data_IF_696389621045
#
_entry.id   IF_696389621045
#
_cell.length_a   1.000
_cell.length_b   1.000
_cell.length_c   1.000
_cell.angle_alpha   90.00
_cell.angle_beta   90.00
_cell.angle_gamma   90.00
#
_symmetry.space_group_name_H-M   'P 1'
#
loop_
_entity.id
_entity.type
_entity.pdbx_description
1 polymer ?
#
# COMPACT_ATOMS: atom_id res chain seq x y z
N UNK A 1 92.98 -0.44 52.40
CA UNK A 1 94.01 0.20 51.37
C UNK A 1 93.39 1.25 50.53
N UNK A 2 93.84 2.20 50.43
CA UNK A 2 93.16 3.21 49.40
C UNK A 2 92.01 3.43 49.09
N UNK A 3 91.84 4.93 49.88
CA UNK A 3 91.92 6.52 49.53
C UNK A 3 91.00 7.02 48.72
N UNK A 4 90.20 8.00 48.17
CA UNK A 4 90.19 9.26 49.29
C UNK A 4 89.47 10.28 49.73
N UNK A 5 89.67 11.04 50.66
CA UNK A 5 88.30 12.49 50.53
C UNK A 5 88.39 13.18 49.74
N UNK A 6 87.17 14.05 49.42
CA UNK A 6 87.35 15.85 48.97
C UNK A 6 85.92 15.94 48.14
N UNK A 7 84.76 16.89 49.12
CA UNK A 7 84.77 18.11 49.97
C UNK A 7 84.13 19.00 48.76
N UNK A 8 83.94 19.99 48.92
CA UNK A 8 83.10 21.32 48.75
C UNK A 8 82.78 21.53 47.28
N UNK A 9 81.61 22.26 47.05
CA UNK A 9 80.99 23.46 47.47
C UNK A 9 80.29 24.17 46.55
N UNK A 10 79.16 25.06 46.66
CA UNK A 10 79.17 26.66 45.69
C UNK A 10 78.75 26.27 44.01
N UNK A 11 78.18 27.26 43.64
CA UNK A 11 77.43 28.55 43.96
C UNK A 11 76.16 28.94 42.90
N UNK A 12 75.23 29.73 43.09
CA UNK A 12 74.04 30.71 42.27
C UNK A 12 74.84 30.84 40.86
N UNK A 13 74.29 31.40 40.09
CA UNK A 13 74.02 32.16 39.01
C UNK A 13 73.37 32.23 38.01
N UNK A 14 71.98 33.08 37.90
CA UNK A 14 71.12 33.30 37.03
C UNK A 14 71.01 34.34 35.62
N UNK A 15 70.36 34.08 34.34
CA UNK A 15 70.01 35.20 33.46
C UNK A 15 71.54 35.44 32.04
N UNK A 16 71.10 35.02 30.84
CA UNK A 16 71.10 35.23 30.00
C UNK A 16 71.69 34.52 28.36
N UNK A 17 70.73 34.84 27.78
CA UNK A 17 70.83 34.77 26.17
C UNK A 17 71.70 33.38 25.35
N UNK A 18 71.04 32.42 24.80
CA UNK A 18 70.51 33.18 23.16
C UNK A 18 69.50 31.90 23.17
N UNK A 19 68.67 31.94 22.09
CA UNK A 19 67.64 30.85 21.43
C UNK A 19 68.39 30.79 19.76
N UNK A 20 68.83 30.34 19.23
CA UNK A 20 68.95 30.20 17.63
C UNK A 20 67.65 29.43 17.01
N UNK A 21 67.53 30.74 15.48
CA UNK A 21 66.20 30.26 15.26
C UNK A 21 66.33 29.43 14.36
N UNK A 22 65.53 27.97 14.46
CA UNK A 22 65.37 27.23 12.95
C UNK A 22 63.87 27.46 12.42
N UNK A 23 63.60 28.10 11.27
CA UNK A 23 62.51 28.10 10.29
C UNK A 23 62.25 26.95 9.57
N UNK A 24 60.56 26.59 10.08
CA UNK A 24 60.36 25.05 9.43
C UNK A 24 60.17 25.93 8.46
N UNK A 25 59.88 25.48 7.04
CA UNK A 25 59.05 25.97 5.72
C UNK A 25 58.52 24.76 5.65
N UNK A 26 57.41 24.57 6.24
CA UNK A 26 55.94 24.20 5.91
C UNK A 26 55.33 23.76 4.59
N UNK A 27 55.83 22.72 3.77
CA UNK A 27 55.11 22.23 2.70
C UNK A 27 53.79 21.40 2.75
N UNK A 28 53.07 22.12 3.10
CA UNK A 28 51.74 21.41 3.09
C UNK A 28 50.70 21.83 2.03
N UNK A 29 50.80 21.37 0.52
CA UNK A 29 49.91 21.35 -0.28
C UNK A 29 49.89 20.22 -0.85
N UNK A 30 48.74 20.22 -1.21
CA UNK A 30 48.25 18.55 -2.08
C UNK A 30 48.29 17.26 -1.56
N UNK A 31 47.28 17.91 0.14
CA UNK A 31 46.59 16.76 0.63
C UNK A 31 45.06 17.06 1.02
N UNK A 32 45.16 18.44 0.90
CA UNK A 32 43.51 19.04 1.68
C UNK A 32 42.34 19.48 0.06
N UNK A 33 42.94 19.10 -1.33
CA UNK A 33 41.97 18.79 -2.54
C UNK A 33 41.65 17.43 -2.66
N UNK A 34 41.91 16.74 -1.64
CA UNK A 34 41.46 14.96 -2.28
C UNK A 34 40.43 14.49 -1.01
N UNK A 35 40.01 15.34 0.17
CA UNK A 35 39.87 15.16 1.22
C UNK A 35 38.09 16.08 1.10
N UNK A 36 38.59 17.27 0.54
CA UNK A 36 36.74 17.96 0.55
C UNK A 36 36.03 17.28 -0.68
N UNK A 37 36.23 16.72 -1.69
CA UNK A 37 35.71 16.14 -2.97
C UNK A 37 35.45 14.66 -1.93
N UNK A 38 35.54 13.99 -1.48
CA UNK A 38 35.00 12.72 -0.81
C UNK A 38 33.89 13.29 0.41
N UNK A 39 33.92 14.10 0.80
CA UNK A 39 33.37 14.99 1.66
C UNK A 39 31.87 15.78 1.55
N UNK A 40 32.18 16.24 0.15
CA UNK A 40 31.05 16.75 -0.71
C UNK A 40 30.14 15.51 -1.55
N UNK A 41 30.81 14.34 -1.91
CA UNK A 41 29.97 13.27 -2.18
C UNK A 41 29.49 12.50 -1.34
N UNK A 42 29.74 12.42 0.00
CA UNK A 42 29.27 12.10 1.23
C UNK A 42 27.81 12.69 1.34
N UNK A 43 28.11 14.03 1.52
CA UNK A 43 26.84 14.47 2.36
C UNK A 43 25.56 14.78 0.89
N UNK A 44 25.51 14.62 -0.50
CA UNK A 44 24.66 14.69 -1.33
C UNK A 44 23.87 13.04 -1.40
N UNK A 45 24.82 12.27 -0.95
CA UNK A 45 23.74 10.48 -1.00
C UNK A 45 23.00 10.62 0.55
N UNK A 46 22.96 11.00 1.54
CA UNK A 46 21.93 11.25 2.57
C UNK A 46 20.72 11.87 2.48
N UNK A 47 20.25 12.95 1.70
CA UNK A 47 19.45 13.69 1.73
C UNK A 47 18.37 13.35 0.50
N UNK A 48 19.15 12.24 -0.61
CA UNK A 48 17.95 11.75 -1.68
C UNK A 48 17.35 10.32 -1.10
N UNK A 49 18.11 10.03 0.30
CA UNK A 49 17.34 8.45 0.81
C UNK A 49 16.04 8.96 1.93
N UNK A 50 16.03 10.02 2.27
CA UNK A 50 14.57 10.41 3.03
C UNK A 50 13.75 11.05 2.01
N UNK A 51 13.57 11.07 0.88
CA UNK A 51 11.96 11.85 0.03
C UNK A 51 11.79 10.79 -0.40
N UNK A 52 12.36 9.19 -0.92
CA UNK A 52 12.16 7.81 -1.41
C UNK A 52 11.20 7.29 0.26
N UNK A 53 11.93 7.20 1.67
CA UNK A 53 12.07 6.90 2.32
C UNK A 53 10.20 6.79 2.78
N UNK A 54 10.18 7.95 2.63
CA UNK A 54 9.20 8.88 3.38
C UNK A 54 6.99 8.52 2.12
N UNK A 55 7.79 8.02 1.61
CA UNK A 55 6.82 7.53 0.66
C UNK A 55 6.15 5.86 0.61
N UNK A 56 7.42 5.26 0.76
CA UNK A 56 6.97 3.58 1.04
C UNK A 56 6.61 3.13 1.93
N UNK A 57 5.89 3.68 3.35
CA UNK A 57 5.39 3.52 4.64
C UNK A 57 4.03 3.67 4.17
N UNK A 58 3.07 3.64 3.02
CA UNK A 58 1.65 3.31 3.21
C UNK A 58 1.54 2.79 1.93
N UNK A 59 1.94 2.12 1.13
CA UNK A 59 1.29 1.39 0.01
C UNK A 59 1.79 0.00 -0.34
N UNK A 60 2.37 -0.47 0.92
CA UNK A 60 3.13 -1.83 0.32
C UNK A 60 2.21 -3.31 1.29
N UNK A 61 1.45 -2.83 2.02
CA UNK A 61 0.80 -3.91 2.29
C UNK A 61 -0.38 -3.83 3.26
N UNK A 62 -1.60 -3.38 2.85
CA UNK A 62 -2.54 -3.24 3.59
C UNK A 62 -2.92 -4.67 4.05
N UNK A 63 -3.00 -4.69 5.26
CA UNK A 63 -2.85 -6.26 6.19
C UNK A 63 -4.56 -6.43 5.61
N UNK A 64 -5.31 -5.85 5.64
CA UNK A 64 -6.63 -5.71 6.19
C UNK A 64 -7.89 -4.90 4.99
N UNK A 65 -7.41 -4.71 3.89
CA UNK A 65 -8.09 -3.97 3.03
C UNK A 65 -9.06 -4.95 1.85
N UNK A 66 -9.45 -6.09 1.73
CA UNK A 66 -9.73 -6.56 0.72
C UNK A 66 -11.10 -6.77 1.33
N UNK A 67 -11.78 -6.14 -0.15
CA UNK A 67 -13.26 -6.41 -0.33
C UNK A 67 -13.24 -8.02 -1.65
N UNK A 68 -14.23 -8.71 -0.91
CA UNK A 68 -14.67 -9.83 -2.21
C UNK A 68 -16.04 -9.43 -2.30
N UNK A 69 -16.75 -9.36 -3.41
CA UNK A 69 -18.07 -9.51 -4.14
C UNK A 69 -18.02 -10.63 -5.18
N UNK A 70 -19.56 -11.33 -4.58
CA UNK A 70 -20.06 -12.78 -4.98
C UNK A 70 -21.39 -12.44 -5.99
N UNK A 71 -21.50 -13.30 -6.10
CA UNK A 71 -22.91 -12.95 -6.88
C UNK A 71 -23.54 -14.48 -7.04
N UNK A 72 -24.60 -14.61 -6.62
CA UNK A 72 -25.42 -15.99 -6.38
C UNK A 72 -27.11 -15.51 -6.34
N UNK A 73 -28.04 -16.38 -7.61
CA UNK A 73 -29.37 -16.41 -7.79
C UNK A 73 -30.51 -17.19 -6.59
N UNK A 74 -31.33 -16.17 -5.53
CA UNK A 74 -31.89 -16.92 -5.19
C UNK A 74 -33.66 -17.81 -5.28
N UNK A 75 -33.36 -17.39 -6.47
CA UNK A 75 -34.93 -18.44 -7.51
C UNK A 75 -33.75 -18.78 -9.07
N UNK A 76 -33.91 -20.19 -8.81
CA UNK A 76 -33.70 -21.10 -9.84
C UNK A 76 -34.31 -21.38 -11.30
N UNK A 77 -35.69 -20.94 -11.45
CA UNK A 77 -36.03 -20.75 -12.55
C UNK A 77 -36.70 -19.45 -13.42
N UNK A 78 -36.39 -18.65 -12.51
CA UNK A 78 -37.52 -17.21 -12.90
C UNK A 78 -36.43 -16.03 -13.47
N UNK A 79 -35.36 -16.09 -13.53
CA UNK A 79 -34.69 -15.16 -14.33
C UNK A 79 -33.64 -15.93 -14.67
N UNK A 80 -33.52 -14.93 -15.87
CA UNK A 80 -32.52 -14.99 -17.14
C UNK A 80 -31.87 -14.26 -16.93
N UNK A 81 -30.20 -14.47 -16.45
CA UNK A 81 -29.46 -12.71 -16.09
C UNK A 81 -28.95 -13.21 -17.45
N UNK A 82 -28.32 -11.82 -18.32
CA UNK A 82 -27.69 -11.62 -19.27
C UNK A 82 -26.50 -10.86 -19.16
N UNK A 83 -26.50 -10.29 -18.27
CA UNK A 83 -25.38 -8.77 -17.97
C UNK A 83 -25.37 -8.67 -16.53
N UNK A 84 -24.58 -8.39 -16.03
CA UNK A 84 -23.67 -7.37 -14.72
C UNK A 84 -22.37 -6.75 -14.94
N UNK A 85 -23.16 -5.34 -14.36
CA UNK A 85 -22.26 -4.01 -14.01
C UNK A 85 -22.46 -3.88 -12.35
N UNK A 86 -20.72 -3.81 -12.14
CA UNK A 86 -20.61 -3.82 -10.79
C UNK A 86 -19.41 -2.68 -10.51
N UNK A 87 -20.17 -1.37 -9.74
CA UNK A 87 -19.65 0.19 -9.47
C UNK A 87 -19.06 0.18 -8.28
N UNK A 88 -18.08 0.43 -7.42
CA UNK A 88 -17.69 0.51 -6.62
C UNK A 88 -17.14 2.33 -6.37
N UNK A 89 -18.02 3.19 -5.52
CA UNK A 89 -17.75 4.45 -5.22
C UNK A 89 -17.94 5.36 -6.98
N UNK A 90 -18.76 4.90 -7.42
CA UNK A 90 -19.03 5.11 -8.98
C UNK A 90 -18.36 4.82 -10.10
N UNK A 91 -17.08 4.23 -9.45
CA UNK A 91 -15.92 3.85 -10.67
C UNK A 91 -16.49 2.14 -11.00
N UNK A 92 -16.44 1.76 -12.16
CA UNK A 92 -16.70 0.32 -12.66
C UNK A 92 -15.59 -0.57 -12.54
N UNK A 93 -15.78 -1.35 -11.59
CA UNK A 93 -14.91 -2.37 -11.11
C UNK A 93 -14.79 -3.74 -11.76
N UNK A 94 -16.03 -4.11 -12.12
CA UNK A 94 -16.42 -5.09 -12.74
C UNK A 94 -17.83 -5.25 -14.35
N UNK A 95 -17.51 -6.36 -14.96
CA UNK A 95 -18.95 -6.25 -16.00
C UNK A 95 -18.55 -7.37 -16.57
N UNK A 96 -19.76 -8.36 -16.70
CA UNK A 96 -19.88 -9.63 -17.29
C UNK A 96 -20.83 -9.77 -17.74
N UNK A 97 -20.72 -10.22 -19.27
CA UNK A 97 -22.27 -10.46 -19.89
C UNK A 97 -22.27 -12.57 -19.58
N UNK A 98 -23.18 -13.06 -19.69
CA UNK A 98 -23.39 -14.75 -19.24
C UNK A 98 -23.69 -15.32 -20.47
N UNK A 99 -23.26 -16.35 -20.82
CA UNK A 99 -23.52 -17.19 -21.40
C UNK A 99 -24.65 -18.42 -21.15
N UNK A 100 -24.93 -19.10 -21.82
CA UNK A 100 -26.10 -20.26 -21.44
C UNK A 100 -25.63 -20.90 -20.34
N UNK A 101 -24.53 -21.84 -20.74
CA UNK A 101 -23.62 -22.65 -19.98
C UNK A 101 -23.41 -22.08 -18.53
N UNK A 102 -23.11 -20.48 -17.94
CA UNK A 102 -22.85 -19.86 -16.82
C UNK A 102 -23.82 -19.83 -15.95
N UNK A 103 -25.08 -19.08 -17.24
CA UNK A 103 -26.18 -19.03 -16.44
C UNK A 103 -26.94 -20.11 -15.41
N UNK A 104 -26.77 -21.08 -16.35
CA UNK A 104 -27.41 -22.61 -16.08
C UNK A 104 -26.28 -23.22 -14.74
N UNK A 105 -25.40 -22.87 -14.99
CA UNK A 105 -24.52 -23.02 -13.78
C UNK A 105 -25.01 -22.04 -12.34
N UNK A 106 -25.26 -20.95 -12.44
CA UNK A 106 -25.71 -20.35 -11.38
C UNK A 106 -27.11 -20.18 -10.92
N UNK A 107 -27.85 -21.04 -12.08
CA UNK A 107 -29.08 -21.54 -11.98
C UNK A 107 -29.40 -22.97 -10.65
N UNK A 108 -28.36 -23.82 -10.93
CA UNK A 108 -28.21 -24.84 -10.32
C UNK A 108 -27.60 -24.35 -8.74
N UNK A 109 -27.46 -23.03 -8.46
CA UNK A 109 -26.72 -22.82 -7.20
C UNK A 109 -25.38 -22.41 -6.90
N UNK A 110 -24.68 -22.36 -8.24
CA UNK A 110 -23.33 -21.78 -8.32
C UNK A 110 -23.46 -20.52 -8.08
N UNK A 111 -22.39 -20.06 -7.21
CA UNK A 111 -21.25 -18.92 -7.09
C UNK A 111 -20.37 -18.38 -7.53
N UNK A 112 -20.23 -17.28 -8.56
CA UNK A 112 -19.98 -16.42 -9.11
C UNK A 112 -19.04 -15.01 -8.60
N UNK A 113 -17.56 -15.11 -8.19
CA UNK A 113 -16.68 -14.16 -7.68
C UNK A 113 -16.78 -13.16 -8.86
N UNK A 114 -17.67 -11.63 -8.62
CA UNK A 114 -17.70 -10.87 -9.45
C UNK A 114 -16.23 -9.98 -9.43
N UNK A 115 -15.78 -9.88 -8.10
CA UNK A 115 -14.71 -8.90 -7.96
C UNK A 115 -14.06 -9.30 -5.98
N UNK A 116 -12.86 -9.38 -6.65
CA UNK A 116 -11.75 -9.30 -5.68
C UNK A 116 -10.71 -7.84 -5.82
N UNK A 117 -10.80 -7.10 -4.35
CA UNK A 117 -9.48 -6.08 -5.05
C UNK A 117 -9.68 -5.13 -3.39
N UNK A 118 -9.06 -4.33 -3.41
CA UNK A 118 -8.29 -3.53 -2.19
C UNK A 118 -9.79 -2.34 -1.65
N UNK A 119 -10.18 -2.76 -0.82
CA UNK A 119 -11.01 -1.22 -0.35
C UNK A 119 -10.38 -0.47 1.04
N UNK A 120 -10.31 1.06 0.93
CA UNK A 120 -9.61 1.51 2.21
C UNK A 120 -11.12 1.13 3.28
N UNK A 121 -10.67 1.36 4.32
CA UNK A 121 -12.05 1.15 5.50
C UNK A 121 -12.60 2.35 5.67
N UNK A 122 -14.12 2.41 5.78
CA UNK A 122 -14.70 3.70 5.98
C UNK A 122 -16.19 3.37 5.06
N UNK A 123 -16.93 4.60 4.85
CA UNK A 123 -18.00 4.64 3.98
C UNK A 123 -17.64 3.85 2.62
N UNK A 124 -18.63 3.17 1.77
CA UNK A 124 -18.55 3.35 0.39
C UNK A 124 -19.93 2.81 0.00
N UNK A 125 -20.02 2.72 -1.68
CA UNK A 125 -21.21 2.67 -1.94
C UNK A 125 -20.97 1.71 -3.27
N UNK A 126 -21.77 0.34 -3.10
CA UNK A 126 -21.77 -0.79 -4.03
C UNK A 126 -22.73 -0.43 -5.14
N UNK A 127 -23.07 -0.46 -6.10
CA UNK A 127 -23.65 -0.32 -7.01
C UNK A 127 -23.60 -0.95 -8.24
N UNK A 128 -24.79 -1.91 -8.07
CA UNK A 128 -24.96 -3.10 -8.89
C UNK A 128 -26.01 -2.70 -10.43
N UNK A 129 -25.80 -2.95 -11.57
CA UNK A 129 -26.86 -3.14 -12.75
C UNK A 129 -27.29 -3.96 -13.24
N UNK A 130 -27.93 -4.48 -13.22
CA UNK A 130 -28.58 -5.66 -13.75
C UNK A 130 -28.87 -5.96 -14.79
N UNK A 131 -28.86 -6.46 -16.42
CA UNK A 131 -29.46 -6.47 -17.48
C UNK A 131 -30.36 -7.92 -17.09
N UNK A 132 -31.59 -8.03 -17.36
CA UNK A 132 -31.66 -9.59 -17.72
C UNK A 132 -33.21 -9.75 -18.09
N UNK A 133 -33.63 -11.21 -18.99
CA UNK A 133 -34.94 -11.44 -19.27
C UNK A 133 -35.95 -11.71 -17.96
N UNK A 134 -37.11 -11.52 -18.32
CA UNK A 134 -37.94 -11.41 -17.10
C UNK A 134 -38.74 -12.87 -18.22
N UNK A 135 -39.88 -13.15 -17.15
CA UNK A 135 -40.52 -14.84 -17.53
C UNK A 135 -41.06 -14.14 -18.64
N UNK A 136 -41.61 -12.71 -19.09
CA UNK A 136 -42.85 -12.53 -20.31
C UNK A 136 -41.87 -11.90 -21.58
N UNK A 137 -40.90 -12.56 -21.48
CA UNK A 137 -39.15 -12.12 -22.59
C UNK A 137 -38.95 -11.17 -22.56
N UNK A 138 -39.60 -9.79 -21.42
CA UNK A 138 -38.94 -8.37 -21.94
C UNK A 138 -37.83 -8.26 -21.07
N UNK A 139 -37.02 -7.53 -22.17
CA UNK A 139 -36.02 -7.07 -21.10
C UNK A 139 -35.82 -5.97 -20.12
N UNK A 140 -35.32 -6.59 -19.13
CA UNK A 140 -35.01 -5.37 -17.88
C UNK A 140 -33.79 -4.76 -17.08
N UNK A 141 -33.90 -3.84 -17.02
CA UNK A 141 -32.71 -3.41 -16.26
C UNK A 141 -32.56 -2.78 -15.11
N UNK A 142 -32.45 -3.53 -14.57
CA UNK A 142 -32.16 -2.78 -12.48
C UNK A 142 -30.74 -2.62 -12.21
N UNK A 143 -31.06 -1.42 -11.41
CA UNK A 143 -29.93 -0.66 -10.76
C UNK A 143 -30.43 -1.11 -9.19
N UNK A 144 -29.15 -1.79 -8.29
CA UNK A 144 -29.32 -1.45 -7.15
C UNK A 144 -27.95 -1.03 -6.47
N UNK A 145 -28.49 -0.31 -5.57
CA UNK A 145 -27.52 0.62 -4.67
C UNK A 145 -27.14 0.39 -3.43
N UNK A 146 -26.44 0.07 -2.68
CA UNK A 146 -26.15 -0.42 -1.37
C UNK A 146 -24.96 0.65 -0.74
N UNK A 147 -25.20 1.76 0.37
CA UNK A 147 -24.20 1.99 1.45
C UNK A 147 -24.04 1.25 2.14
N UNK A 148 -22.26 0.80 2.31
CA UNK A 148 -21.93 0.05 3.61
C UNK A 148 -21.10 0.85 3.87
N UNK A 149 -20.45 0.40 5.16
CA UNK A 149 -18.68 1.12 6.21
C UNK A 149 -17.88 -0.60 6.04
N UNK A 150 -17.21 -0.24 5.66
CA UNK A 150 -16.32 -0.98 5.24
C UNK A 150 -15.28 -1.40 6.63
N UNK A 151 -15.39 -2.55 7.72
CA UNK A 151 -14.42 -2.41 8.76
C UNK A 151 -13.09 -2.54 8.21
N UNK A 152 -12.05 -2.53 9.28
CA UNK A 152 -10.91 -2.89 8.94
C UNK A 152 -10.56 -4.67 9.08
N UNK A 153 -10.19 -5.11 7.90
CA UNK A 153 -10.19 -6.74 7.67
C UNK A 153 -10.32 -7.01 6.18
N UNK A 154 -10.67 -8.49 6.01
CA UNK A 154 -11.69 -8.75 4.94
C UNK A 154 -13.03 -8.43 4.88
N UNK A 155 -13.79 -8.13 4.17
CA UNK A 155 -15.09 -7.85 3.95
C UNK A 155 -15.37 -8.75 2.85
N UNK A 156 -16.59 -9.69 2.53
CA UNK A 156 -17.11 -10.36 1.45
C UNK A 156 -18.59 -10.18 1.82
N UNK A 157 -19.03 -9.42 0.41
CA UNK A 157 -20.36 -8.91 0.44
C UNK A 157 -20.84 -9.77 -0.76
N UNK A 158 -21.93 -10.79 -0.51
CA UNK A 158 -22.67 -11.45 -1.53
C UNK A 158 -23.77 -10.32 -2.11
N UNK A 159 -24.32 -10.53 -3.39
CA UNK A 159 -25.13 -10.33 -4.17
C UNK A 159 -26.30 -11.26 -4.55
N UNK A 160 -27.33 -11.48 -3.72
CA UNK A 160 -28.47 -12.47 -4.04
C UNK A 160 -29.02 -11.51 -5.27
N UNK A 161 -29.16 -12.20 -6.35
CA UNK A 161 -30.71 -12.03 -7.21
C UNK A 161 -31.65 -12.64 -7.26
N UNK A 162 -32.92 -12.22 -7.13
CA UNK A 162 -34.14 -12.67 -6.75
C UNK A 162 -35.53 -12.14 -8.07
N UNK A 163 -36.19 -12.59 -8.26
CA UNK A 163 -37.48 -12.44 -9.49
C UNK A 163 -38.44 -13.13 -8.69
N UNK A 164 -38.88 -12.58 -7.75
CA UNK A 164 -40.44 -13.42 -7.17
C UNK A 164 -41.84 -13.13 -7.67
N UNK A 165 -42.00 -14.18 -8.07
CA UNK A 165 -43.72 -13.89 -8.27
C UNK A 165 -44.77 -12.33 -7.23
N UNK A 166 -45.79 -12.66 -8.45
CA UNK A 166 -46.05 -12.15 -9.35
C UNK A 166 -45.42 -11.45 -10.72
N UNK A 167 -44.57 -10.16 -9.85
CA UNK A 167 -44.06 -9.22 -11.30
C UNK A 167 -42.85 -9.87 -11.84
N UNK A 168 -42.27 -11.18 -11.60
CA UNK A 168 -40.97 -11.35 -11.84
C UNK A 168 -39.59 -10.65 -11.58
N UNK A 169 -39.87 -9.18 -11.65
CA UNK A 169 -38.82 -8.41 -11.48
C UNK A 169 -37.58 -8.43 -10.28
N UNK A 170 -36.48 -8.49 -11.06
CA UNK A 170 -35.25 -8.86 -10.88
C UNK A 170 -34.95 -7.58 -9.69
N UNK A 171 -34.12 -8.29 -7.97
CA UNK A 171 -34.91 -7.67 -7.15
C UNK A 171 -32.91 -7.73 -6.77
N UNK A 172 -32.11 -7.21 -6.47
CA UNK A 172 -30.90 -7.47 -5.35
C UNK A 172 -30.90 -7.16 -3.95
N UNK A 173 -30.34 -8.13 -3.77
CA UNK A 173 -30.11 -8.05 -1.83
C UNK A 173 -28.71 -8.35 -1.80
N UNK A 174 -27.74 -7.44 -1.19
CA UNK A 174 -26.55 -7.64 -0.57
C UNK A 174 -26.54 -7.87 0.96
N UNK A 175 -25.84 -9.22 0.90
CA UNK A 175 -25.44 -9.63 2.22
C UNK A 175 -24.05 -9.78 2.92
N UNK A 176 -23.69 -9.21 4.11
CA UNK A 176 -22.41 -9.16 4.45
C UNK A 176 -22.20 -10.28 4.88
N UNK A 177 -21.21 -11.34 4.67
CA UNK A 177 -20.66 -12.20 5.79
C UNK A 177 -19.78 -11.98 6.52
N UNK A 178 -20.06 -12.74 7.96
CA UNK A 178 -19.37 -11.74 9.10
C UNK A 178 -18.22 -13.20 9.54
#
# INVERSE_FOLDING_TARGET
>A
MYGLHSTTRCRRGPWWFAWAAATLISHTGVAASLDDDIESLSAQVNEHLASVRSLERQLLYPTHTRLSVFLSLAERETLDLDAIELFLDDQPVASHLYQNRERSALEAGGVQELYIGNLATGQHRLKAVITARAADKSFVRREAVRSFIKPPGALVVELTVAAPAPDYQPRVTFTEWK
#
